data_IF_184045440879
#
_entry.id   IF_184045440879
#
_cell.length_a   1.000
_cell.length_b   1.000
_cell.length_c   1.000
_cell.angle_alpha   90.00
_cell.angle_beta   90.00
_cell.angle_gamma   90.00
#
_symmetry.space_group_name_H-M   'P 1'
#
loop_
_entity.id
_entity.type
_entity.pdbx_description
1 polymer ?
#
# COMPACT_ATOMS: atom_id res chain seq x y z
N UNK A 1 -1.79 -13.18 -14.71
CA UNK A 1 -2.86 -13.21 -13.98
C UNK A 1 -4.11 -12.73 -14.31
N UNK A 2 -4.15 -12.98 -15.78
CA UNK A 2 -5.66 -13.13 -16.49
C UNK A 2 -6.53 -14.57 -16.23
N UNK A 3 -5.62 -15.90 -16.03
CA UNK A 3 -6.46 -16.60 -16.18
C UNK A 3 -7.26 -16.93 -14.19
N UNK A 4 -8.51 -16.80 -14.06
CA UNK A 4 -8.88 -17.59 -12.40
C UNK A 4 -8.06 -18.26 -11.84
N UNK A 5 -7.17 -19.43 -12.52
CA UNK A 5 -6.89 -20.36 -11.88
C UNK A 5 -5.36 -19.68 -11.52
N UNK A 6 -4.80 -18.79 -11.96
CA UNK A 6 -3.60 -18.32 -11.30
C UNK A 6 -3.68 -18.12 -9.97
N UNK A 7 -4.51 -17.99 -9.59
CA UNK A 7 -5.04 -17.27 -8.08
C UNK A 7 -5.43 -18.32 -7.30
N UNK A 8 -6.07 -19.32 -8.09
CA UNK A 8 -6.17 -20.78 -7.33
C UNK A 8 -4.79 -21.39 -6.72
N UNK A 9 -3.78 -21.65 -7.86
CA UNK A 9 -2.56 -21.99 -7.62
C UNK A 9 -1.72 -21.48 -6.61
N UNK A 10 -1.99 -20.08 -7.01
CA UNK A 10 -0.84 -18.86 -5.90
C UNK A 10 -1.20 -19.15 -4.47
N UNK A 11 -2.83 -19.42 -4.55
CA UNK A 11 -3.17 -19.68 -3.19
C UNK A 11 -3.01 -20.87 -2.23
N UNK A 12 -2.56 -21.76 -3.29
CA UNK A 12 -1.89 -23.08 -2.66
C UNK A 12 -0.53 -23.08 -2.35
N UNK A 13 0.39 -21.91 -3.24
CA UNK A 13 2.14 -21.95 -2.70
C UNK A 13 1.59 -21.08 -1.37
N UNK A 14 0.85 -20.09 -1.81
CA UNK A 14 0.69 -18.91 -0.55
C UNK A 14 0.53 -20.06 1.02
N UNK A 15 -0.63 -20.82 1.01
CA UNK A 15 -0.77 -21.61 2.20
C UNK A 15 0.44 -22.31 2.77
N UNK A 16 1.31 -22.89 1.89
CA UNK A 16 2.72 -23.52 1.97
C UNK A 16 3.78 -22.41 3.24
N UNK A 17 3.72 -21.45 2.67
CA UNK A 17 3.83 -19.92 3.25
C UNK A 17 3.50 -19.88 4.55
N UNK A 18 1.83 -19.70 4.73
CA UNK A 18 1.35 -19.36 5.78
C UNK A 18 1.55 -20.70 6.65
N UNK A 19 1.70 -21.68 6.66
CA UNK A 19 1.95 -22.89 7.45
C UNK A 19 3.24 -22.28 7.96
N UNK A 20 4.40 -22.28 7.14
CA UNK A 20 5.67 -22.15 8.00
C UNK A 20 5.48 -20.89 9.06
N UNK A 21 4.92 -19.55 8.60
CA UNK A 21 4.60 -18.82 9.39
C UNK A 21 3.90 -18.61 10.62
N UNK A 22 3.32 -19.65 10.52
CA UNK A 22 2.43 -20.24 11.89
C UNK A 22 3.03 -20.89 13.00
N UNK A 23 4.57 -21.36 12.45
CA UNK A 23 5.15 -22.10 13.30
C UNK A 23 6.07 -20.81 14.15
N UNK A 24 6.32 -19.47 13.21
CA UNK A 24 7.38 -18.73 14.07
C UNK A 24 6.52 -18.33 15.40
N UNK A 25 7.29 -17.42 16.15
CA UNK A 25 6.70 -17.02 17.42
C UNK A 25 6.06 -16.28 17.45
N UNK A 26 4.79 -15.47 17.57
CA UNK A 26 3.71 -14.64 17.58
C UNK A 26 5.15 -12.98 18.20
N UNK A 27 4.32 -12.12 17.31
CA UNK A 27 5.26 -10.90 17.80
C UNK A 27 5.07 -10.54 19.43
N UNK A 28 5.68 -9.92 20.25
CA UNK A 28 5.27 -10.06 21.07
C UNK A 28 5.43 -8.06 21.48
N UNK A 29 4.80 -7.56 22.82
CA UNK A 29 4.36 -6.37 22.95
C UNK A 29 5.48 -5.51 22.55
N UNK A 30 6.75 -6.07 23.25
CA UNK A 30 8.14 -5.31 22.74
C UNK A 30 8.71 -5.18 21.59
N UNK A 31 8.09 -6.50 20.82
CA UNK A 31 8.37 -5.99 19.15
C UNK A 31 7.78 -5.35 18.34
N UNK A 32 6.39 -4.69 19.14
CA UNK A 32 5.76 -3.76 18.14
C UNK A 32 5.67 -2.41 18.95
N UNK A 33 6.06 -2.56 20.10
CA UNK A 33 6.23 -0.92 20.73
C UNK A 33 6.91 0.12 20.34
N UNK A 34 6.56 1.56 20.13
CA UNK A 34 7.53 2.26 19.70
C UNK A 34 7.21 3.21 20.97
N UNK A 35 8.23 3.17 22.17
CA UNK A 35 8.23 4.31 23.35
C UNK A 35 8.32 5.33 23.27
N UNK A 36 7.24 6.32 23.65
CA UNK A 36 7.20 7.43 23.50
C UNK A 36 6.19 8.22 22.21
N UNK A 37 6.12 7.04 20.81
CA UNK A 37 5.46 7.43 20.14
C UNK A 37 3.83 6.78 20.53
N UNK A 38 2.77 8.06 20.37
CA UNK A 38 1.18 7.31 20.11
C UNK A 38 0.68 8.27 19.07
N UNK A 39 -0.08 7.31 18.18
CA UNK A 39 -1.13 8.11 17.51
C UNK A 39 -2.36 7.80 17.81
N UNK A 40 -2.78 9.18 18.07
CA UNK A 40 -3.42 9.87 18.24
C UNK A 40 -5.20 10.23 18.02
N UNK A 41 -5.06 10.22 16.34
CA UNK A 41 -5.79 9.70 15.38
C UNK A 41 -5.21 9.92 14.14
N UNK A 42 -6.11 8.47 13.64
CA UNK A 42 -5.58 8.66 11.81
C UNK A 42 -6.75 8.02 11.19
N UNK A 43 -6.39 8.93 9.83
CA UNK A 43 -7.38 8.13 8.78
C UNK A 43 -7.61 8.26 7.45
N UNK A 44 -8.54 9.00 6.76
CA UNK A 44 -8.24 8.89 5.20
C UNK A 44 -8.97 10.18 5.03
N UNK A 45 -9.01 11.25 4.00
CA UNK A 45 -9.62 12.14 4.19
C UNK A 45 -9.43 12.50 2.50
N UNK A 46 -10.62 12.55 1.73
CA UNK A 46 -11.42 12.79 0.12
C UNK A 46 -11.91 13.87 -0.03
N UNK A 47 -11.56 15.01 -0.65
CA UNK A 47 -12.48 16.11 -0.75
C UNK A 47 -13.22 16.59 0.49
N UNK A 48 -12.65 16.87 1.32
CA UNK A 48 -13.28 16.59 2.46
C UNK A 48 -13.94 15.90 3.66
N UNK A 49 -14.31 14.91 2.87
CA UNK A 49 -15.07 13.70 3.11
C UNK A 49 -13.90 12.73 4.18
N UNK A 50 -14.35 12.61 5.43
CA UNK A 50 -13.35 11.56 6.11
C UNK A 50 -13.71 9.92 6.15
N UNK A 51 -12.93 9.37 6.15
CA UNK A 51 -12.89 7.63 5.91
C UNK A 51 -14.07 6.93 4.84
N UNK A 52 -14.07 7.89 4.08
CA UNK A 52 -15.06 7.60 2.45
C UNK A 52 -13.83 7.59 1.72
N UNK A 53 -13.77 6.31 0.20
CA UNK A 53 -12.61 6.52 -0.60
C UNK A 53 -14.03 5.96 -1.67
N UNK A 54 -13.49 6.28 -2.78
CA UNK A 54 -14.41 6.19 -4.25
C UNK A 54 -13.63 5.56 -5.11
N UNK A 55 -13.74 4.76 -6.10
CA UNK A 55 -13.57 3.71 -6.78
C UNK A 55 -14.53 4.18 -8.05
N UNK A 56 -14.12 4.19 -9.42
CA UNK A 56 -14.87 4.31 -10.52
C UNK A 56 -14.00 3.45 -11.59
N UNK A 57 -14.43 3.68 -12.61
CA UNK A 57 -14.33 3.40 -14.13
C UNK A 57 -13.62 4.72 -15.01
N UNK A 58 -12.41 4.41 -15.47
CA UNK A 58 -11.86 5.19 -15.79
C UNK A 58 -11.91 4.75 -17.24
N UNK A 59 -11.41 5.71 -19.12
CA UNK A 59 -11.08 5.48 -20.04
C UNK A 59 -9.90 6.10 -19.94
N UNK A 60 -8.80 4.75 -20.92
CA UNK A 60 -7.91 5.59 -21.68
C UNK A 60 -7.52 5.16 -22.70
N UNK A 61 -6.68 5.94 -23.92
CA UNK A 61 -6.31 5.49 -24.90
C UNK A 61 -4.63 5.03 -25.01
N UNK A 62 -4.65 3.55 -25.54
CA UNK A 62 -3.49 3.03 -25.57
C UNK A 62 -3.20 2.97 -26.90
N UNK A 63 -1.90 3.65 -27.65
CA UNK A 63 -1.37 3.71 -29.01
C UNK A 63 -1.08 2.15 -28.70
N UNK A 64 -1.37 1.39 -30.01
CA UNK A 64 -1.04 0.13 -29.76
C UNK A 64 -0.16 -0.26 -31.47
N UNK A 65 -0.03 0.88 -32.23
CA UNK A 65 0.71 0.90 -33.42
C UNK A 65 2.06 -0.28 -33.53
N UNK A 66 2.63 0.02 -32.32
CA UNK A 66 3.76 -1.22 -32.35
C UNK A 66 3.85 -2.11 -32.77
N UNK A 67 2.37 -2.94 -32.12
CA UNK A 67 2.04 -4.10 -31.77
C UNK A 67 1.42 -4.71 -33.06
N UNK A 68 0.83 -3.90 -33.86
CA UNK A 68 -0.63 -4.20 -34.92
C UNK A 68 0.40 -3.81 -36.26
N UNK A 69 0.49 -4.64 -37.54
CA UNK A 69 0.30 -3.37 -38.55
C UNK A 69 -0.46 -3.37 -39.45
N UNK A 70 -0.80 -1.86 -39.32
CA UNK A 70 -2.13 -1.18 -40.37
C UNK A 70 -1.40 -0.45 -41.41
N UNK A 71 -0.30 -0.34 -41.72
CA UNK A 71 0.41 0.33 -42.89
C UNK A 71 0.99 1.47 -42.67
N UNK A 72 1.66 1.95 -41.09
CA UNK A 72 1.73 2.90 -40.91
C UNK A 72 0.60 3.86 -40.38
N UNK A 73 -0.54 3.25 -40.61
CA UNK A 73 -1.84 4.09 -39.44
C UNK A 73 -1.48 3.72 -38.24
N UNK A 74 -1.86 5.28 -37.30
CA UNK A 74 -1.93 4.81 -35.72
C UNK A 74 -3.23 3.79 -35.15
N UNK A 75 -2.85 3.29 -34.25
CA UNK A 75 -3.98 2.15 -33.87
C UNK A 75 -3.92 2.62 -32.37
N UNK A 76 -5.30 3.11 -32.32
CA UNK A 76 -5.71 3.93 -30.51
C UNK A 76 -6.43 3.11 -30.29
N UNK A 77 -5.99 1.92 -29.05
CA UNK A 77 -7.09 1.35 -28.64
C UNK A 77 -7.41 2.00 -27.25
N UNK A 78 -8.91 1.99 -26.46
CA UNK A 78 -9.53 2.38 -25.73
C UNK A 78 -9.62 1.22 -24.96
N UNK A 79 -9.38 1.62 -23.65
CA UNK A 79 -9.12 0.60 -22.67
C UNK A 79 -10.05 1.12 -21.48
N UNK A 80 -11.06 0.74 -21.21
CA UNK A 80 -11.56 0.90 -18.95
C UNK A 80 -11.13 0.15 -18.23
N UNK A 81 -10.52 0.92 -17.40
CA UNK A 81 -9.85 0.32 -16.50
C UNK A 81 -10.33 0.51 -15.14
N UNK A 82 -9.96 -0.01 -13.97
CA UNK A 82 -10.54 0.88 -12.54
C UNK A 82 -9.42 1.51 -12.22
N UNK A 83 -10.20 2.60 -11.40
CA UNK A 83 -9.71 3.90 -10.99
C UNK A 83 -10.42 4.25 -9.39
N UNK A 84 -9.32 5.08 -8.67
CA UNK A 84 -9.97 5.82 -7.71
C UNK A 84 -10.11 7.32 -7.38
N UNK A 85 -10.38 8.20 -6.51
CA UNK A 85 -10.15 9.79 -6.58
C UNK A 85 -8.98 9.69 -5.76
N UNK A 86 -8.21 10.57 -5.75
CA UNK A 86 -7.14 11.28 -4.90
C UNK A 86 -7.60 11.48 -3.47
N UNK A 87 -6.68 10.46 -2.30
CA UNK A 87 -7.08 10.80 -0.78
C UNK A 87 -5.81 11.00 -0.05
N UNK A 88 -5.85 11.62 0.92
CA UNK A 88 -4.98 11.55 1.83
C UNK A 88 -5.25 11.01 3.43
N UNK A 89 -3.60 10.37 3.57
CA UNK A 89 -3.60 9.87 5.25
C UNK A 89 -3.61 11.51 5.83
N UNK A 90 -4.28 11.25 6.65
CA UNK A 90 -3.89 12.34 7.60
C UNK A 90 -3.70 11.10 9.41
N UNK A 91 -2.49 11.36 9.89
CA UNK A 91 -2.05 11.28 11.26
C UNK A 91 -1.57 12.30 11.96
N UNK A 92 -2.61 12.66 13.24
CA UNK A 92 -2.22 13.18 14.60
C UNK A 92 -0.72 12.53 15.20
N UNK A 93 0.16 12.51 15.99
CA UNK A 93 0.74 11.46 16.32
C UNK A 93 1.35 12.40 17.47
N UNK A 94 1.32 12.06 18.79
CA UNK A 94 2.35 12.93 19.53
C UNK A 94 3.71 11.61 20.11
N UNK A 95 4.62 12.63 20.26
CA UNK A 95 6.46 11.69 20.71
C UNK A 95 6.41 12.95 21.93
N UNK A 96 6.68 11.92 23.14
CA UNK A 96 6.77 12.29 24.34
C UNK A 96 8.05 12.19 24.79
N UNK A 97 9.43 12.06 23.71
CA UNK A 97 10.81 12.12 23.85
C UNK A 97 11.01 13.55 23.85
N UNK A 98 12.51 13.83 24.39
CA UNK A 98 12.92 15.04 24.13
C UNK A 98 14.05 15.57 23.22
N UNK A 99 13.77 14.63 22.04
CA UNK A 99 14.34 14.66 20.42
C UNK A 99 13.19 14.32 19.35
N UNK A 100 14.12 14.68 18.50
CA UNK A 100 13.42 14.31 17.09
C UNK A 100 13.47 12.76 16.74
N UNK A 101 12.38 12.12 16.52
CA UNK A 101 12.34 10.45 16.45
C UNK A 101 12.35 10.00 14.85
N UNK A 102 12.69 9.82 13.92
CA UNK A 102 12.27 8.77 13.00
C UNK A 102 11.67 7.86 13.61
N UNK A 103 10.43 7.96 12.56
CA UNK A 103 10.10 6.54 12.40
C UNK A 103 9.61 6.27 10.83
N UNK A 104 9.55 4.67 10.41
CA UNK A 104 8.63 4.59 9.62
C UNK A 104 7.00 4.56 9.96
N UNK A 105 6.38 5.28 8.83
CA UNK A 105 5.06 4.61 8.80
C UNK A 105 4.52 3.83 7.93
N UNK A 106 3.95 2.54 8.31
CA UNK A 106 3.66 1.57 7.75
C UNK A 106 1.57 1.74 7.30
N UNK A 107 0.98 1.46 6.39
CA UNK A 107 -0.57 1.61 6.30
C UNK A 107 -0.66 0.40 5.42
N UNK A 108 -1.98 -0.10 6.05
CA UNK A 108 -2.38 -1.07 5.39
C UNK A 108 -4.14 -1.56 5.40
N UNK A 109 -4.58 -1.74 4.38
CA UNK A 109 -5.95 -2.32 4.10
C UNK A 109 -6.28 -3.52 3.90
N UNK A 110 -7.62 -4.17 4.89
CA UNK A 110 -8.42 -5.12 5.01
C UNK A 110 -10.05 -4.72 5.10
N UNK A 111 -10.73 -5.97 3.97
CA UNK A 111 -12.08 -5.88 4.22
C UNK A 111 -12.62 -6.48 5.56
N UNK A 112 -13.57 -5.32 6.13
CA UNK A 112 -14.30 -5.75 7.29
C UNK A 112 -14.81 -6.79 7.56
N UNK A 113 -15.60 -7.59 6.70
CA UNK A 113 -16.63 -8.07 6.45
C UNK A 113 -16.06 -9.34 5.56
N UNK A 114 -16.70 -10.73 5.52
CA UNK A 114 -16.70 -11.58 4.64
C UNK A 114 -17.34 -11.65 3.44
N UNK A 115 -17.42 -12.55 2.71
CA UNK A 115 -18.74 -13.20 1.79
C UNK A 115 -20.09 -12.81 1.73
N UNK A 116 -20.24 -13.30 3.53
CA UNK A 116 -21.32 -14.03 4.03
C UNK A 116 -21.87 -11.78 4.59
N UNK A 117 -21.11 -11.20 4.72
CA UNK A 117 -21.60 -9.66 5.46
C UNK A 117 -21.15 -10.17 7.02
N UNK A 118 -20.02 -11.46 7.69
CA UNK A 118 -20.39 -10.99 8.93
C UNK A 118 -18.38 -10.73 9.38
N UNK A 119 -18.40 -9.73 10.72
CA UNK A 119 -17.09 -9.45 10.88
C UNK A 119 -15.88 -10.73 10.59
N UNK A 120 -15.47 -10.49 10.15
CA UNK A 120 -14.29 -11.73 10.33
C UNK A 120 -13.37 -11.83 11.91
N UNK A 121 -12.86 -12.55 12.13
CA UNK A 121 -11.76 -13.29 12.90
C UNK A 121 -10.59 -12.82 12.84
N UNK A 122 -9.97 -12.17 13.51
CA UNK A 122 -8.56 -11.83 13.56
C UNK A 122 -7.82 -12.56 12.31
N UNK A 123 -7.46 -14.37 12.88
CA UNK A 123 -6.89 -14.95 12.07
C UNK A 123 -7.51 -15.80 10.14
N UNK A 124 -8.95 -14.99 10.09
CA UNK A 124 -9.58 -14.91 9.05
C UNK A 124 -8.95 -13.93 8.10
N UNK A 125 -9.11 -12.78 9.07
CA UNK A 125 -8.72 -11.40 8.16
C UNK A 125 -7.30 -11.55 7.74
N UNK A 126 -5.84 -11.60 9.07
CA UNK A 126 -4.53 -12.02 9.20
C UNK A 126 -4.24 -11.85 7.41
N UNK A 127 -4.48 -12.79 6.64
CA UNK A 127 -4.03 -13.19 5.16
C UNK A 127 -4.53 -12.01 4.17
N UNK A 128 -5.44 -11.41 4.42
CA UNK A 128 -6.08 -10.37 3.82
C UNK A 128 -5.81 -9.22 4.07
N UNK A 129 -4.56 -8.61 4.66
CA UNK A 129 -4.04 -7.41 4.77
C UNK A 129 -3.15 -7.11 3.99
N UNK A 130 -3.84 -5.80 2.91
CA UNK A 130 -2.74 -5.50 1.56
C UNK A 130 -2.05 -4.40 2.71
N UNK A 131 -0.63 -4.18 2.24
CA UNK A 131 0.39 -2.81 1.99
C UNK A 131 -0.21 -1.85 1.29
N UNK A 132 -0.87 -0.65 1.83
CA UNK A 132 -1.05 0.28 0.81
C UNK A 132 -0.03 1.56 0.58
N UNK A 133 1.20 2.09 1.89
CA UNK A 133 2.14 2.78 1.56
C UNK A 133 2.77 2.49 2.84
N UNK A 134 4.56 2.73 2.53
CA UNK A 134 5.41 2.88 3.51
C UNK A 134 6.45 4.15 3.45
N UNK A 135 6.78 4.71 4.72
CA UNK A 135 7.18 6.35 4.19
C UNK A 135 7.91 6.74 5.56
N UNK A 136 8.76 7.36 5.69
CA UNK A 136 9.68 7.76 6.72
C UNK A 136 9.40 9.35 7.24
N UNK A 137 9.20 9.25 8.32
CA UNK A 137 8.88 10.82 8.79
C UNK A 137 10.00 11.12 10.08
N UNK A 138 10.15 12.39 10.20
CA UNK A 138 10.44 13.03 11.55
C UNK A 138 9.42 13.51 12.23
N UNK A 139 9.32 12.90 13.40
CA UNK A 139 8.23 13.30 14.63
C UNK A 139 9.16 14.70 15.92
N UNK A 140 8.85 15.61 15.92
CA UNK A 140 9.08 16.97 16.49
C UNK A 140 8.95 16.02 17.88
N UNK A 141 9.56 17.00 19.17
CA UNK A 141 8.77 16.36 20.19
C UNK A 141 7.02 17.75 20.44
N UNK A 142 6.29 16.77 21.15
CA UNK A 142 4.93 17.38 21.22
C UNK A 142 4.08 16.39 20.19
N UNK A 143 3.46 17.35 19.75
CA UNK A 143 2.29 16.85 18.34
C UNK A 143 2.74 17.38 17.02
N UNK A 144 2.82 16.42 16.37
CA UNK A 144 2.79 16.36 14.70
C UNK A 144 1.33 15.86 14.30
N UNK A 145 1.25 16.35 13.01
CA UNK A 145 0.59 16.43 11.90
C UNK A 145 1.26 15.92 11.13
N UNK A 146 0.72 14.28 10.20
CA UNK A 146 1.75 13.80 9.03
C UNK A 146 -0.08 13.67 8.30
N UNK A 147 0.43 14.20 6.68
CA UNK A 147 -0.38 14.05 5.47
C UNK A 147 0.65 13.76 4.64
N UNK A 148 0.22 12.85 4.03
CA UNK A 148 0.47 12.06 3.32
C UNK A 148 -0.80 11.65 1.84
N UNK A 149 -0.40 12.38 0.75
CA UNK A 149 -1.25 12.10 -0.46
C UNK A 149 -1.08 10.30 -0.99
N UNK A 150 -1.88 9.55 -1.08
CA UNK A 150 -2.40 8.53 -2.28
C UNK A 150 -1.63 8.48 -3.44
N UNK A 151 -1.19 9.19 -3.88
CA UNK A 151 -0.16 9.60 -5.15
C UNK A 151 1.22 9.26 -5.22
N UNK A 152 1.23 9.44 -3.48
CA UNK A 152 3.14 9.61 -3.27
C UNK A 152 3.43 8.04 -2.71
N UNK A 153 2.11 6.87 -3.09
CA UNK A 153 2.67 5.51 -2.52
C UNK A 153 3.63 5.31 -2.49
N UNK A 154 4.51 4.50 -1.86
CA UNK A 154 5.39 3.54 -2.44
C UNK A 154 5.20 2.41 -2.77
N UNK A 155 4.36 1.65 -3.39
CA UNK A 155 4.08 0.77 -3.59
C UNK A 155 3.08 0.48 -5.19
N UNK A 156 2.67 1.92 -5.36
CA UNK A 156 2.65 2.44 -6.88
C UNK A 156 3.71 2.62 -7.56
N UNK A 157 3.56 3.24 -8.92
CA UNK A 157 4.16 4.15 -9.70
C UNK A 157 3.73 4.94 -10.24
N UNK A 158 4.00 6.27 -9.79
CA UNK A 158 3.14 7.47 -10.73
C UNK A 158 2.72 7.40 -11.88
N UNK A 159 3.70 6.79 -12.49
CA UNK A 159 3.16 6.57 -14.18
C UNK A 159 3.61 5.51 -15.00
N UNK A 160 2.60 5.53 -15.66
CA UNK A 160 2.40 4.43 -16.75
C UNK A 160 3.52 5.22 -17.82
N UNK A 161 4.15 4.73 -18.27
CA UNK A 161 4.99 5.13 -19.36
C UNK A 161 4.47 4.66 -21.08
N UNK A 162 4.47 5.22 -21.54
CA UNK A 162 3.90 4.78 -23.08
C UNK A 162 5.03 4.55 -23.45
N UNK A 163 5.17 3.57 -24.97
CA UNK A 163 6.21 3.32 -25.94
C UNK A 163 6.89 5.10 -26.20
N UNK A 164 5.56 5.88 -26.65
CA UNK A 164 6.22 7.13 -27.10
C UNK A 164 6.63 8.44 -26.51
N UNK A 165 5.89 8.53 -24.98
CA UNK A 165 6.84 8.85 -23.83
C UNK A 165 8.37 8.23 -23.67
N UNK A 166 8.90 6.77 -23.67
CA UNK A 166 10.03 6.37 -24.14
C UNK A 166 11.20 7.03 -25.06
N UNK A 167 10.27 7.07 -26.04
CA UNK A 167 11.16 7.53 -27.73
C UNK A 167 11.19 8.80 -27.33
N UNK A 168 10.36 10.03 -27.17
CA UNK A 168 10.43 11.06 -26.79
C UNK A 168 11.16 11.59 -25.90
N UNK A 169 11.62 10.95 -24.55
CA UNK A 169 12.26 10.83 -23.53
C UNK A 169 13.49 10.75 -23.88
N UNK A 170 14.11 10.82 -25.48
CA UNK A 170 15.68 10.68 -25.84
C UNK A 170 16.48 10.36 -24.91
N UNK A 171 16.14 9.31 -24.19
CA UNK A 171 17.20 8.65 -23.36
C UNK A 171 18.14 7.40 -23.93
N UNK A 172 19.88 7.95 -23.63
CA UNK A 172 20.52 6.62 -23.99
C UNK A 172 20.35 5.61 -23.64
N UNK A 173 19.87 4.07 -23.78
CA UNK A 173 20.08 3.00 -23.36
C UNK A 173 21.33 2.87 -22.90
N UNK A 174 22.38 3.03 -22.68
CA UNK A 174 23.63 2.61 -21.73
C UNK A 174 23.92 3.97 -20.54
N UNK A 175 22.92 4.69 -20.39
CA UNK A 175 23.09 6.07 -19.17
C UNK A 175 23.05 5.55 -17.96
N UNK A 176 23.71 5.76 -17.22
CA UNK A 176 23.23 5.85 -15.73
C UNK A 176 21.54 6.15 -15.35
N UNK A 177 21.26 7.30 -16.41
CA UNK A 177 19.97 7.59 -16.21
C UNK A 177 18.89 6.80 -16.84
N UNK A 178 19.38 5.48 -17.52
CA UNK A 178 18.42 4.72 -17.49
C UNK A 178 18.01 3.08 -17.04
N UNK A 179 18.73 3.41 -16.34
CA UNK A 179 18.67 2.57 -15.05
C UNK A 179 17.02 2.77 -13.75
N UNK A 180 16.75 3.89 -14.02
CA UNK A 180 15.61 4.56 -13.31
C UNK A 180 14.26 3.82 -14.38
N UNK A 181 14.43 3.93 -15.89
CA UNK A 181 13.80 3.14 -16.34
C UNK A 181 13.57 1.66 -16.64
N UNK A 182 14.23 1.01 -16.47
CA UNK A 182 14.00 -0.31 -16.67
C UNK A 182 13.37 -0.64 -14.94
N UNK A 183 13.62 0.41 -13.82
CA UNK A 183 12.61 0.10 -12.66
C UNK A 183 10.78 0.49 -12.41
N UNK A 184 11.07 1.61 -13.55
CA UNK A 184 9.64 2.31 -13.70
C UNK A 184 8.80 0.62 -14.40
N UNK A 185 8.80 -0.13 -14.75
CA UNK A 185 7.56 -1.59 -14.76
C UNK A 185 7.61 -2.18 -13.77
N UNK A 186 8.27 -2.15 -12.79
CA UNK A 186 7.86 -2.52 -11.65
C UNK A 186 7.48 -1.94 -10.27
N UNK A 187 6.10 -2.27 -9.87
CA UNK A 187 5.25 -1.38 -9.14
C UNK A 187 3.32 -1.86 -9.60
N UNK A 188 2.99 -1.61 -8.39
CA UNK A 188 1.71 -1.70 -8.85
C UNK A 188 0.90 -0.29 -9.14
N UNK A 189 -0.07 -0.86 -10.04
CA UNK A 189 -0.49 0.40 -11.24
C UNK A 189 -1.43 1.25 -10.14
N UNK A 190 -0.90 2.40 -9.83
CA UNK A 190 -1.60 3.70 -9.34
C UNK A 190 -3.19 3.66 -9.22
N UNK A 191 -3.65 3.35 -10.12
CA UNK A 191 -5.35 3.15 -10.61
C UNK A 191 -5.63 1.93 -9.94
N UNK A 192 -4.86 1.35 -9.25
CA UNK A 192 -5.48 -0.01 -8.53
C UNK A 192 -4.93 0.07 -6.90
N UNK A 193 -5.00 0.99 -6.38
CA UNK A 193 -4.55 1.16 -5.05
C UNK A 193 -5.73 0.71 -3.91
N UNK A 194 -6.61 0.75 -4.33
CA UNK A 194 -7.76 0.93 -3.89
C UNK A 194 -8.17 -0.93 -4.46
N UNK A 195 -8.74 -1.68 -3.54
CA UNK A 195 -10.01 -2.76 -4.28
C UNK A 195 -11.42 -1.52 -4.38
N UNK A 196 -11.51 -2.70 -5.84
CA UNK A 196 -13.07 -1.74 -6.31
C UNK A 196 -14.04 -1.74 -5.33
N UNK A 197 -14.46 -2.55 -4.22
CA UNK A 197 -15.59 -2.16 -3.37
C UNK A 197 -17.04 -2.74 -4.11
N UNK A 198 -17.91 -1.85 -3.65
CA UNK A 198 -19.41 -2.15 -3.77
C UNK A 198 -19.89 -0.91 -4.31
N UNK A 199 -21.06 -0.94 -5.15
CA UNK A 199 -21.72 0.62 -5.64
C UNK A 199 -22.29 0.91 -4.05
N UNK A 200 -23.20 0.42 -3.34
CA UNK A 200 -23.97 0.63 -1.63
C UNK A 200 -22.77 0.72 -0.67
N UNK A 201 -21.11 0.47 -1.51
CA UNK A 201 -20.30 0.67 -0.42
C UNK A 201 -20.06 -0.60 0.39
N UNK A 202 -18.52 -0.98 0.22
CA UNK A 202 -18.08 -1.59 1.25
C UNK A 202 -16.96 -1.27 2.69
N UNK A 203 -17.48 -1.92 3.78
CA UNK A 203 -16.62 -1.43 5.14
C UNK A 203 -14.93 -2.04 4.67
N UNK A 204 -13.85 -1.57 5.03
CA UNK A 204 -12.74 -1.79 5.23
C UNK A 204 -12.23 -1.23 6.43
N UNK A 205 -11.24 -2.06 6.93
CA UNK A 205 -10.09 -1.66 8.01
C UNK A 205 -9.16 -1.30 7.80
N UNK A 206 -8.81 -0.06 8.12
CA UNK A 206 -7.14 0.98 8.10
C UNK A 206 -6.21 1.06 8.98
N UNK A 207 -5.38 0.04 8.55
CA UNK A 207 -4.07 0.13 9.89
C UNK A 207 -3.41 0.92 9.17
N UNK A 208 -2.55 1.47 10.67
CA UNK A 208 -1.24 2.42 10.74
C UNK A 208 -0.49 1.94 11.85
N UNK A 209 0.98 1.86 11.71
CA UNK A 209 1.74 1.31 12.57
C UNK A 209 2.88 2.50 12.66
N UNK A 210 3.23 2.81 13.31
CA UNK A 210 4.56 3.71 13.36
C UNK A 210 5.70 2.55 13.74
N UNK A 211 7.02 2.16 13.23
CA UNK A 211 8.43 1.62 13.45
C UNK A 211 9.00 2.06 13.70
N UNK A 212 9.97 2.04 14.37
CA UNK A 212 11.46 2.57 14.88
C UNK A 212 12.55 2.94 13.54
N UNK A 213 12.75 3.91 12.78
CA UNK A 213 13.68 3.88 11.85
C UNK A 213 14.95 2.95 12.07
N UNK A 214 15.22 3.64 13.14
CA UNK A 214 16.63 3.17 13.74
C UNK A 214 16.78 1.75 12.83
N UNK A 215 15.84 0.91 13.13
CA UNK A 215 15.81 -0.67 13.31
C UNK A 215 15.22 -1.15 12.11
N UNK A 216 14.83 -0.82 11.46
CA UNK A 216 13.93 -0.56 9.68
C UNK A 216 14.90 -0.83 8.75
N UNK A 217 15.91 0.48 9.21
CA UNK A 217 16.94 0.56 7.90
C UNK A 217 17.85 -0.52 7.77
N UNK A 218 18.20 -0.85 6.95
CA UNK A 218 19.43 -1.66 6.43
C UNK A 218 20.38 -0.90 6.00
N UNK A 219 21.76 -1.85 6.45
CA UNK A 219 23.05 -0.88 5.89
C UNK A 219 23.66 -1.32 5.17
N UNK A 220 24.18 -1.31 3.86
CA UNK A 220 25.08 -1.81 2.51
C UNK A 220 26.11 -2.09 3.20
N UNK A 221 25.95 -4.08 3.44
CA UNK A 221 27.43 -4.68 3.80
C UNK A 221 26.90 -5.35 4.84
N UNK A 222 25.99 -5.90 5.26
CA UNK A 222 25.81 -6.98 6.62
C UNK A 222 25.05 -8.06 5.79
N UNK A 223 25.80 -9.04 5.89
CA UNK A 223 25.49 -10.32 5.80
C UNK A 223 24.12 -11.01 6.95
N UNK A 224 23.26 -11.08 5.89
CA UNK A 224 21.88 -11.66 6.60
C UNK A 224 22.03 -13.27 7.49
N UNK A 225 21.34 -12.11 8.91
CA UNK A 225 21.16 -13.49 9.88
C UNK A 225 19.78 -13.11 10.79
N UNK A 226 19.26 -11.86 10.77
CA UNK A 226 18.38 -11.18 11.11
C UNK A 226 17.31 -10.18 10.51
N UNK A 227 16.77 -11.01 9.41
CA UNK A 227 15.45 -9.86 8.56
C UNK A 227 14.33 -10.71 9.41
N UNK A 228 13.86 -9.73 10.39
CA UNK A 228 12.45 -9.70 10.85
C UNK A 228 11.37 -9.44 9.55
N UNK A 229 11.14 -10.04 8.90
CA UNK A 229 10.17 -9.63 7.70
C UNK A 229 9.09 -9.20 8.36
N UNK A 230 8.96 -8.12 8.04
CA UNK A 230 7.36 -6.91 8.31
C UNK A 230 6.16 -7.94 8.08
N UNK A 231 6.22 -9.45 7.66
CA UNK A 231 4.98 -9.94 7.77
C UNK A 231 4.39 -10.14 8.32
N UNK A 232 3.13 -9.16 8.92
CA UNK A 232 1.90 -9.57 9.89
C UNK A 232 1.63 -11.16 9.83
N UNK A 233 0.96 -11.67 11.02
CA UNK A 233 0.51 -11.19 12.57
C UNK A 233 0.69 -11.18 13.72
N UNK A 234 0.99 -11.18 14.65
CA UNK A 234 -0.08 -11.09 15.87
C UNK A 234 -0.54 -10.32 16.80
N UNK A 235 -1.47 -10.44 17.64
CA UNK A 235 -2.34 -9.58 18.47
C UNK A 235 -2.13 -8.18 18.79
N UNK A 236 -2.74 -7.81 18.33
CA UNK A 236 -3.25 -6.30 18.62
C UNK A 236 -4.09 -5.81 19.81
N UNK A 237 -3.76 -5.92 20.65
CA UNK A 237 -4.46 -5.21 21.96
C UNK A 237 -3.61 -3.85 22.67
N UNK A 238 -4.14 -2.50 23.24
CA UNK A 238 -3.79 -2.01 23.63
C UNK A 238 -2.25 -1.48 23.21
N UNK A 239 -1.97 -1.14 21.89
CA UNK A 239 -0.52 -0.34 21.70
C UNK A 239 -0.81 0.97 21.68
N UNK A 240 -0.04 1.69 21.76
CA UNK A 240 0.13 3.49 21.20
C UNK A 240 0.37 3.56 20.13
N UNK A 241 1.47 2.99 19.88
CA UNK A 241 2.48 3.25 18.80
C UNK A 241 1.47 2.86 17.13
N UNK A 242 0.05 2.19 17.70
CA UNK A 242 -0.65 1.54 16.95
C UNK A 242 -2.09 2.14 16.92
N UNK A 243 -2.50 2.50 15.72
CA UNK A 243 -3.76 3.51 15.67
C UNK A 243 -4.78 2.05 16.39
N UNK A 244 -5.76 2.45 16.87
CA UNK A 244 -6.41 1.64 17.31
C UNK A 244 -7.24 1.37 15.69
N UNK A 245 -7.82 -0.16 15.15
CA UNK A 245 -8.37 -0.39 13.78
C UNK A 245 -9.69 0.64 13.23
N UNK A 246 -9.21 1.46 12.15
CA UNK A 246 -10.27 2.33 12.19
C UNK A 246 -11.17 2.11 11.40
N UNK A 247 -12.50 1.98 11.18
CA UNK A 247 -13.41 1.21 9.99
C UNK A 247 -13.42 2.62 8.69
N UNK A 248 -12.81 2.61 7.66
CA UNK A 248 -13.50 2.95 6.38
C UNK A 248 -14.48 2.52 6.04
N UNK A 249 -15.51 3.55 6.23
CA UNK A 249 -17.22 3.38 6.29
C UNK A 249 -17.56 2.68 4.85
N UNK A 250 -16.56 3.76 3.60
CA UNK A 250 -17.03 3.20 2.35
C UNK A 250 -16.02 3.18 1.20
N UNK A 251 -15.62 2.05 0.82
CA UNK A 251 -14.92 2.51 -0.13
C UNK A 251 -16.14 1.89 -1.35
N UNK A 252 -16.46 3.11 -1.98
CA UNK A 252 -18.24 3.02 -2.73
C UNK A 252 -17.57 3.16 -4.15
N UNK A 253 -17.98 2.34 -5.35
CA UNK A 253 -18.39 2.26 -6.63
C UNK A 253 -19.05 3.34 -7.17
N UNK A 254 -18.54 4.47 -7.47
CA UNK A 254 -19.45 5.80 -8.70
C UNK A 254 -19.23 5.27 -10.07
#
# INVERSE_FOLDING_TARGET
>A
MRDPVFYRWHKFVDDTFQEYKLMQRPYTEQDLNLAGVKIERAGVVRNNEADVLHTGWNTRLFEASRGLDFNGRPVMVRLTHLDHEPFNYHLQVSNSGRGVKEVTVRVFLAPKLNARGQEMSFMEQRILWAEMDKFTVSLKPGSNHVVRSSKDSSITNAEELTFRDLENANIDPASPEATGFNFCGCGWPQHMLLPRGRPEGMPFQLFFMLTDYAQDKVFPGIVYDQLVDSDWPAVLKDKTSIAPLRTVHRVGQV
#
